data_IF_500919437687
#
_entry.id   IF_500919437687
#
_cell.length_a   1.000
_cell.length_b   1.000
_cell.length_c   1.000
_cell.angle_alpha   90.00
_cell.angle_beta   90.00
_cell.angle_gamma   90.00
#
_symmetry.space_group_name_H-M   'P 1'
#
loop_
_entity.id
_entity.type
_entity.pdbx_description
1 polymer ?
#
# COMPACT_ATOMS: atom_id res chain seq x y z
N UNK A 1 11.29 10.03 -19.79
CA UNK A 1 12.59 9.79 -19.96
C UNK A 1 12.91 8.43 -20.23
N UNK A 2 12.45 7.73 -21.48
CA UNK A 2 12.62 6.02 -21.67
C UNK A 2 13.96 5.75 -21.68
N UNK A 3 14.74 4.84 -20.30
CA UNK A 3 15.84 4.49 -20.78
C UNK A 3 15.60 3.33 -21.16
N UNK A 4 15.88 3.04 -22.77
CA UNK A 4 16.11 2.21 -23.77
C UNK A 4 17.10 0.99 -23.12
N UNK A 5 16.69 -0.14 -22.79
CA UNK A 5 17.64 -1.40 -22.26
C UNK A 5 18.09 -1.97 -23.47
N UNK A 6 19.48 -1.84 -23.54
CA UNK A 6 19.27 -2.79 -25.02
C UNK A 6 19.41 -4.34 -24.76
N UNK A 7 19.40 -5.09 -25.53
CA UNK A 7 19.18 -6.68 -25.06
C UNK A 7 20.32 -6.93 -24.67
N UNK A 8 20.21 -7.40 -23.50
CA UNK A 8 21.01 -9.13 -22.93
C UNK A 8 19.91 -9.88 -23.34
N UNK A 9 19.50 -10.83 -24.18
CA UNK A 9 19.24 -12.06 -23.99
C UNK A 9 19.87 -12.57 -22.77
N UNK A 10 19.95 -12.86 -21.99
CA UNK A 10 20.24 -13.65 -20.75
C UNK A 10 18.96 -14.19 -20.62
N UNK A 11 19.51 -15.67 -20.89
CA UNK A 11 17.94 -16.44 -20.85
C UNK A 11 17.58 -17.07 -19.76
N UNK A 12 16.68 -16.26 -19.27
CA UNK A 12 16.63 -16.53 -17.78
C UNK A 12 16.36 -17.80 -17.39
N UNK A 13 17.48 -17.91 -16.39
CA UNK A 13 17.34 -19.83 -15.46
C UNK A 13 15.88 -20.07 -15.13
N UNK A 14 15.10 -21.17 -15.49
CA UNK A 14 13.85 -20.70 -15.46
C UNK A 14 13.74 -21.60 -14.11
N UNK A 15 14.41 -22.28 -13.43
CA UNK A 15 14.44 -22.34 -11.85
C UNK A 15 15.32 -20.92 -11.18
N UNK A 16 15.07 -19.80 -11.70
CA UNK A 16 15.44 -19.37 -10.74
C UNK A 16 14.40 -18.78 -10.08
N UNK A 17 14.57 -18.34 -8.35
CA UNK A 17 13.85 -17.89 -7.57
C UNK A 17 13.01 -16.80 -8.19
N UNK A 18 13.40 -15.60 -8.50
CA UNK A 18 13.06 -14.95 -9.55
C UNK A 18 12.22 -15.17 -10.31
N UNK A 19 12.32 -16.17 -11.41
CA UNK A 19 11.20 -16.73 -12.41
C UNK A 19 10.16 -17.52 -11.93
N UNK A 20 10.67 -18.31 -10.87
CA UNK A 20 9.54 -19.10 -10.22
C UNK A 20 8.79 -17.80 -9.56
N UNK A 21 8.96 -16.65 -9.05
CA UNK A 21 8.22 -16.06 -8.40
C UNK A 21 7.34 -14.92 -9.39
N UNK A 22 8.32 -14.56 -10.16
CA UNK A 22 7.32 -14.34 -11.25
C UNK A 22 5.99 -15.24 -12.15
N UNK A 23 6.46 -15.98 -11.74
CA UNK A 23 5.82 -17.26 -12.33
C UNK A 23 4.47 -17.54 -11.58
N UNK A 24 5.03 -17.51 -10.24
CA UNK A 24 3.88 -17.70 -8.99
C UNK A 24 2.68 -16.12 -9.01
N UNK A 25 3.24 -14.83 -9.39
CA UNK A 25 2.90 -13.77 -9.53
C UNK A 25 1.70 -13.71 -10.57
N UNK A 26 2.06 -14.31 -11.38
CA UNK A 26 0.93 -14.50 -12.61
C UNK A 26 -0.21 -15.30 -12.92
N UNK A 27 -0.01 -16.16 -12.38
CA UNK A 27 -0.98 -17.21 -11.66
C UNK A 27 -1.84 -16.75 -10.51
N UNK A 28 -1.43 -16.01 -9.66
CA UNK A 28 -2.02 -15.48 -8.53
C UNK A 28 -3.25 -13.89 -9.30
N UNK A 29 -2.07 -12.57 -9.94
CA UNK A 29 -2.95 -12.49 -11.26
C UNK A 29 -4.13 -13.11 -11.92
N UNK A 30 -3.73 -13.96 -12.46
CA UNK A 30 -5.00 -14.63 -13.19
C UNK A 30 -6.16 -15.11 -12.83
N UNK A 31 -5.64 -15.38 -11.63
CA UNK A 31 -6.81 -16.25 -10.61
C UNK A 31 -7.69 -14.87 -9.79
N UNK A 32 -6.94 -13.74 -9.39
CA UNK A 32 -7.49 -12.20 -9.30
C UNK A 32 -8.62 -12.06 -10.69
N UNK A 33 -7.72 -11.72 -11.86
CA UNK A 33 -9.03 -11.41 -12.91
C UNK A 33 -10.01 -12.28 -13.11
N UNK A 34 -9.97 -14.02 -12.67
CA UNK A 34 -11.21 -14.63 -12.72
C UNK A 34 -12.17 -14.59 -11.35
N UNK A 35 -11.87 -13.98 -10.17
CA UNK A 35 -12.28 -13.50 -9.19
C UNK A 35 -12.78 -12.16 -9.40
N UNK A 36 -12.95 -11.42 -10.25
CA UNK A 36 -13.28 -9.87 -10.36
C UNK A 36 -14.20 -10.45 -11.36
N UNK A 37 -13.90 -11.27 -12.08
CA UNK A 37 -15.04 -11.87 -13.61
C UNK A 37 -16.30 -12.56 -12.59
N UNK A 38 -16.38 -13.01 -11.44
CA UNK A 38 -17.36 -14.06 -10.71
C UNK A 38 -17.90 -12.65 -9.79
N UNK A 39 -17.62 -11.52 -9.65
CA UNK A 39 -18.36 -10.85 -9.16
C UNK A 39 -19.02 -10.04 -9.52
N UNK A 40 -18.81 -9.48 -11.23
CA UNK A 40 -18.91 -8.93 -12.36
C UNK A 40 -20.25 -10.21 -12.70
N UNK A 41 -20.13 -11.36 -12.51
CA UNK A 41 -21.49 -12.13 -12.67
C UNK A 41 -22.09 -12.33 -11.83
N UNK A 42 -21.91 -12.04 -10.61
CA UNK A 42 -22.97 -11.83 -9.33
C UNK A 42 -23.57 -10.25 -9.58
N UNK A 43 -23.04 -9.35 -9.87
CA UNK A 43 -23.69 -7.70 -10.18
C UNK A 43 -24.64 -8.18 -11.20
N UNK A 44 -24.23 -9.35 -12.52
CA UNK A 44 -24.92 -8.72 -13.71
C UNK A 44 -26.24 -10.06 -13.11
N UNK A 45 -26.40 -10.99 -12.56
CA UNK A 45 -27.24 -11.66 -11.83
C UNK A 45 -28.14 -10.75 -10.71
N UNK A 46 -28.27 -9.52 -10.08
CA UNK A 46 -28.27 -8.97 -9.34
C UNK A 46 -28.75 -9.81 -7.92
N UNK A 47 -27.49 -10.53 -7.43
CA UNK A 47 -27.20 -11.39 -6.85
C UNK A 47 -26.71 -10.74 -5.51
N UNK A 48 -27.42 -9.85 -4.38
CA UNK A 48 -27.06 -8.95 -3.21
C UNK A 48 -25.98 -9.45 -2.63
N UNK A 49 -26.10 -11.11 -2.16
CA UNK A 49 -25.43 -12.37 -1.46
C UNK A 49 -24.22 -12.18 -2.12
N UNK A 50 -24.31 -12.78 -3.54
CA UNK A 50 -23.19 -13.08 -4.21
C UNK A 50 -22.43 -12.00 -3.80
N UNK A 51 -22.86 -11.10 -4.73
CA UNK A 51 -21.74 -9.37 -4.67
C UNK A 51 -20.75 -9.36 -3.57
N UNK A 52 -22.17 -9.32 -2.68
CA UNK A 52 -21.15 -8.94 -1.15
C UNK A 52 -19.55 -10.11 -0.95
N UNK A 53 -19.94 -11.27 -1.16
CA UNK A 53 -18.85 -12.47 -1.00
C UNK A 53 -18.00 -12.40 -2.10
N UNK A 54 -18.15 -12.11 -3.76
CA UNK A 54 -17.39 -12.39 -4.23
C UNK A 54 -16.52 -11.31 -4.68
N UNK A 55 -17.09 -10.03 -4.01
CA UNK A 55 -16.28 -8.77 -3.26
C UNK A 55 -15.15 -9.14 -2.45
N UNK A 56 -15.83 -9.70 -1.59
CA UNK A 56 -14.12 -10.33 -0.44
C UNK A 56 -13.44 -11.23 -1.23
N UNK A 57 -13.73 -12.01 -1.79
CA UNK A 57 -13.18 -13.62 -2.39
C UNK A 57 -12.20 -12.36 -3.38
N UNK A 58 -12.45 -11.51 -4.18
CA UNK A 58 -12.06 -11.25 -5.24
C UNK A 58 -10.63 -10.19 -4.33
N UNK A 59 -11.15 -9.31 -3.07
CA UNK A 59 -10.25 -8.64 -2.68
C UNK A 59 -8.97 -9.63 -1.87
N UNK A 60 -9.60 -10.74 -1.02
CA UNK A 60 -8.55 -11.46 -0.21
C UNK A 60 -7.30 -11.92 -1.57
N UNK A 61 -8.16 -12.41 -2.78
CA UNK A 61 -6.97 -13.10 -3.69
C UNK A 61 -6.34 -11.74 -4.24
N UNK A 62 -6.46 -10.25 -4.63
CA UNK A 62 -5.59 -9.09 -4.95
C UNK A 62 -4.79 -9.48 -3.97
N UNK A 63 -4.75 -9.20 -2.80
CA UNK A 63 -3.90 -9.14 -2.06
C UNK A 63 -2.46 -10.07 -1.90
N UNK A 64 -2.98 -11.10 -2.56
CA UNK A 64 -1.82 -12.46 -2.86
C UNK A 64 -0.89 -11.99 -3.93
N UNK A 65 -1.15 -10.99 -4.93
CA UNK A 65 -0.26 -10.20 -5.63
C UNK A 65 -0.05 -8.71 -5.76
N UNK A 66 -0.39 -8.14 -5.06
CA UNK A 66 -0.45 -6.93 -4.58
C UNK A 66 1.43 -6.28 -4.76
N UNK A 67 1.66 -7.13 -3.93
CA UNK A 67 3.08 -6.74 -3.25
C UNK A 67 3.97 -6.74 -5.04
N UNK A 68 4.01 -7.75 -5.73
CA UNK A 68 4.55 -7.99 -6.90
C UNK A 68 3.94 -6.81 -7.90
N UNK A 69 2.68 -6.13 -7.96
CA UNK A 69 2.26 -5.25 -8.87
C UNK A 69 3.25 -3.69 -8.49
N UNK A 70 3.67 -3.36 -7.31
CA UNK A 70 3.46 -2.32 -6.45
C UNK A 70 5.18 -2.14 -6.80
N UNK A 71 5.97 -3.06 -7.07
CA UNK A 71 7.18 -3.20 -7.67
C UNK A 71 7.59 -2.36 -8.93
N UNK A 72 6.81 -2.96 -9.44
CA UNK A 72 6.06 -1.99 -10.70
C UNK A 72 6.11 -1.22 -11.76
N UNK A 73 4.68 -0.65 -11.21
CA UNK A 73 3.85 0.38 -11.11
C UNK A 73 3.22 0.61 -10.09
N UNK A 74 3.34 1.90 -8.72
CA UNK A 74 2.89 1.73 -7.61
C UNK A 74 1.76 2.52 -8.01
N UNK A 75 1.47 3.38 -8.89
CA UNK A 75 0.04 4.16 -9.38
C UNK A 75 -0.51 3.55 -9.76
N UNK A 76 -0.52 2.13 -10.51
CA UNK A 76 -1.33 1.18 -10.56
C UNK A 76 -1.95 0.48 -9.48
N UNK A 77 -0.99 0.25 -8.57
CA UNK A 77 -1.77 -0.21 -7.56
C UNK A 77 -2.97 0.59 -6.52
N UNK A 78 -2.61 2.00 -6.97
CA UNK A 78 -3.37 3.10 -6.34
C UNK A 78 -4.79 2.89 -7.07
N UNK A 79 -4.83 3.23 -8.39
CA UNK A 79 -5.98 2.53 -9.00
C UNK A 79 -6.36 1.82 -9.10
N UNK A 80 -6.07 0.57 -8.72
CA UNK A 80 -7.23 -0.79 -8.32
C UNK A 80 -7.50 -0.62 -7.11
N UNK A 81 -6.96 -0.43 -5.96
CA UNK A 81 -7.49 -0.50 -4.40
C UNK A 81 -8.34 1.14 -4.32
N UNK A 82 -8.07 2.12 -5.23
CA UNK A 82 -8.97 3.07 -5.07
C UNK A 82 -7.64 3.94 -4.25
N UNK A 83 -8.31 5.23 -3.72
CA UNK A 83 -9.71 6.01 -2.85
C UNK A 83 -10.77 6.31 -3.89
N UNK A 84 -12.04 6.23 -3.38
CA UNK A 84 -13.06 6.43 -3.87
C UNK A 84 -13.38 7.78 -4.23
N UNK A 85 -11.96 9.01 -3.87
CA UNK A 85 -12.11 10.58 -3.90
C UNK A 85 -11.80 10.82 -5.66
N UNK A 86 -11.89 11.60 -6.31
CA UNK A 86 -12.05 12.48 -7.44
C UNK A 86 -10.17 12.46 -7.43
N UNK A 87 -9.16 12.03 -8.49
CA UNK A 87 -7.80 12.48 -8.64
C UNK A 87 -7.87 14.16 -8.92
N UNK A 88 -7.15 14.84 -8.48
CA UNK A 88 -7.13 16.42 -9.27
C UNK A 88 -5.90 16.16 -9.92
N UNK A 89 -5.58 16.26 -10.84
CA UNK A 89 -4.36 16.19 -11.86
C UNK A 89 -3.97 17.62 -12.84
N UNK A 90 -3.05 17.75 -12.45
CA UNK A 90 -2.68 19.06 -13.48
C UNK A 90 -2.01 18.88 -14.84
N UNK A 91 -2.51 18.77 -15.64
CA UNK A 91 -2.25 18.83 -17.09
C UNK A 91 -2.36 19.68 -17.74
N UNK A 92 -1.20 19.81 -18.86
CA UNK A 92 -1.23 21.04 -19.56
C UNK A 92 -1.75 22.79 -18.99
N UNK A 93 -1.64 22.71 -18.09
CA UNK A 93 -1.83 24.05 -17.01
C UNK A 93 -3.66 23.81 -16.72
N UNK A 94 -4.34 23.06 -16.72
CA UNK A 94 -5.40 23.08 -16.44
C UNK A 94 -5.50 21.92 -14.98
N UNK A 95 -6.64 21.89 -14.37
CA UNK A 95 -6.97 20.59 -13.74
C UNK A 95 -7.95 19.73 -14.38
N UNK A 96 -7.54 18.41 -14.19
CA UNK A 96 -8.01 17.45 -14.46
C UNK A 96 -8.87 16.67 -13.50
N UNK A 97 -10.10 16.27 -13.05
CA UNK A 97 -10.19 15.46 -12.38
C UNK A 97 -10.82 14.35 -12.77
N UNK A 98 -10.12 13.10 -12.54
CA UNK A 98 -10.19 12.01 -12.88
C UNK A 98 -11.12 11.27 -11.68
N UNK A 99 -12.10 10.23 -12.45
CA UNK A 99 -13.24 9.51 -11.82
C UNK A 99 -12.36 8.49 -10.79
N UNK A 100 -12.94 8.25 -9.52
CA UNK A 100 -11.98 7.02 -8.77
C UNK A 100 -12.72 5.88 -9.22
N UNK A 101 -11.72 4.73 -9.53
CA UNK A 101 -11.96 3.86 -9.80
C UNK A 101 -11.41 2.74 -8.38
N UNK A 102 -12.17 1.61 -8.46
CA UNK A 102 -11.12 0.43 -8.16
C UNK A 102 -11.92 -0.06 -6.84
N UNK A 103 -11.49 -0.91 -6.16
CA UNK A 103 -12.14 -1.99 -5.08
C UNK A 103 -12.59 -0.97 -4.11
N UNK A 104 -12.25 0.29 -3.86
CA UNK A 104 -13.23 1.19 -2.59
C UNK A 104 -14.28 1.70 -3.59
N UNK A 105 -14.11 1.86 -4.53
CA UNK A 105 -15.53 2.11 -5.38
C UNK A 105 -16.36 1.25 -5.22
N UNK A 106 -15.81 0.00 -5.46
CA UNK A 106 -17.17 -1.32 -5.45
C UNK A 106 -17.26 -1.24 -4.15
N UNK A 107 -16.44 -1.23 -2.87
CA UNK A 107 -16.84 -1.32 -1.95
C UNK A 107 -17.90 -0.58 -1.66
N UNK A 108 -17.77 1.09 -1.74
CA UNK A 108 -18.73 2.10 -1.24
C UNK A 108 -20.41 1.80 -1.74
N UNK A 109 -20.19 1.51 -3.18
CA UNK A 109 -21.20 1.45 -4.43
C UNK A 109 -22.29 -0.15 -3.66
N UNK A 110 -21.51 -1.44 -2.58
CA UNK A 110 -22.02 -2.49 -1.99
C UNK A 110 -22.92 -1.94 -0.39
N UNK A 111 -22.11 -1.28 -0.35
CA UNK A 111 -22.38 -1.21 1.28
C UNK A 111 -22.86 0.11 1.75
N UNK A 112 -22.42 1.61 1.34
CA UNK A 112 -22.28 2.71 1.38
C UNK A 112 -23.84 2.95 0.85
N UNK A 113 -24.77 2.58 -0.02
CA UNK A 113 -25.93 2.65 -0.92
C UNK A 113 -27.10 1.98 -0.50
N UNK A 114 -28.57 2.46 -0.25
CA UNK A 114 -29.46 1.41 0.02
C UNK A 114 -30.30 0.42 -0.79
N UNK A 115 -29.19 0.11 -1.91
CA UNK A 115 -29.02 -1.28 -2.08
C UNK A 115 -27.85 -1.25 -3.08
N UNK A 116 -27.12 -2.32 -3.54
CA UNK A 116 -26.23 -2.04 -4.42
C UNK A 116 -26.29 -1.63 -6.14
N UNK A 117 -25.58 -0.94 -6.63
CA UNK A 117 -25.48 -0.13 -8.02
C UNK A 117 -24.95 -1.26 -9.15
N UNK A 118 -25.49 -2.43 -9.02
CA UNK A 118 -25.34 -3.16 -10.22
C UNK A 118 -25.08 -2.67 -11.20
N UNK A 119 -25.17 -2.02 -12.17
CA UNK A 119 -24.39 -1.34 -13.33
C UNK A 119 -22.98 -0.90 -12.82
N UNK A 120 -22.55 0.04 -12.18
CA UNK A 120 -21.50 0.52 -11.59
C UNK A 120 -20.59 -0.30 -11.01
N UNK A 121 -21.16 -1.65 -10.50
CA UNK A 121 -20.22 -2.41 -10.14
C UNK A 121 -19.56 -3.59 -11.14
N UNK A 122 -20.85 -3.22 -12.35
CA UNK A 122 -19.87 -4.23 -13.47
C UNK A 122 -19.09 -3.45 -14.18
N UNK A 123 -19.09 -2.08 -14.79
CA UNK A 123 -18.37 -0.55 -14.67
C UNK A 123 -16.52 -0.69 -14.39
N UNK A 124 -16.77 -1.04 -13.12
CA UNK A 124 -15.61 -0.92 -12.00
C UNK A 124 -14.99 -2.71 -12.27
N UNK A 125 -16.03 -3.73 -12.01
CA UNK A 125 -15.06 -5.00 -12.27
C UNK A 125 -14.54 -5.14 -13.91
N UNK A 126 -15.03 -4.49 -15.01
CA UNK A 126 -14.36 -4.68 -16.17
C UNK A 126 -13.29 -3.41 -16.47
N UNK A 127 -13.30 -2.12 -15.63
CA UNK A 127 -12.09 -1.31 -15.57
C UNK A 127 -10.95 -2.34 -14.68
N UNK A 128 -11.14 -3.11 -13.83
CA UNK A 128 -10.21 -3.57 -13.09
C UNK A 128 -9.60 -5.10 -13.49
N UNK A 129 -10.85 -5.81 -14.43
CA UNK A 129 -10.47 -6.72 -15.17
C UNK A 129 -9.11 -6.78 -16.29
N UNK A 130 -9.58 -5.23 -17.40
CA UNK A 130 -8.92 -4.77 -18.44
C UNK A 130 -7.44 -3.87 -17.64
N UNK A 131 -7.08 -4.19 -16.72
CA UNK A 131 -6.27 -3.03 -16.02
C UNK A 131 -5.52 -4.46 -15.77
N UNK A 132 -5.76 -5.65 -15.07
CA UNK A 132 -5.27 -7.05 -15.07
C UNK A 132 -4.81 -7.45 -16.25
N UNK A 133 -5.13 -7.78 -17.24
CA UNK A 133 -5.26 -8.36 -18.90
C UNK A 133 -3.74 -6.81 -18.95
N UNK A 134 -3.82 -5.83 -18.74
CA UNK A 134 -2.95 -5.14 -19.40
C UNK A 134 -1.50 -5.40 -18.28
N UNK A 135 -1.76 -5.62 -17.19
CA UNK A 135 -0.56 -5.73 -15.76
C UNK A 135 0.13 -7.52 -16.28
N UNK A 136 -0.75 -8.32 -16.88
CA UNK A 136 -0.29 -10.10 -16.94
C UNK A 136 0.50 -9.76 -18.07
N UNK A 137 0.34 -9.22 -19.45
CA UNK A 137 0.52 -8.62 -20.46
C UNK A 137 2.18 -8.08 -20.45
N UNK A 138 2.49 -6.93 -19.44
CA UNK A 138 3.62 -6.63 -18.71
C UNK A 138 4.63 -7.20 -18.19
N UNK A 139 3.93 -8.17 -17.25
CA UNK A 139 4.66 -9.15 -16.63
C UNK A 139 5.70 -10.19 -17.61
N UNK A 140 4.47 -10.63 -18.62
CA UNK A 140 4.94 -11.75 -19.05
C UNK A 140 6.53 -11.41 -19.61
N UNK A 141 6.23 -9.59 -20.64
CA UNK A 141 7.44 -9.68 -21.57
C UNK A 141 8.58 -8.84 -20.89
N UNK A 142 8.55 -8.81 -19.42
CA UNK A 142 9.79 -7.55 -18.66
C UNK A 142 9.81 -9.31 -18.16
N UNK A 143 11.62 -8.80 -18.19
CA UNK A 143 12.34 -9.67 -16.83
C UNK A 143 12.06 -9.60 -15.83
N UNK A 144 12.38 -9.98 -14.69
CA UNK A 144 12.19 -10.22 -13.29
C UNK A 144 13.09 -10.30 -12.38
N UNK A 145 13.58 -9.67 -11.63
CA UNK A 145 14.99 -9.82 -10.93
C UNK A 145 14.72 -9.91 -9.40
N UNK A 146 15.98 -10.90 -8.62
CA UNK A 146 15.92 -10.87 -6.97
C UNK A 146 15.73 -9.15 -6.50
N UNK A 147 16.08 -8.11 -6.98
CA UNK A 147 15.91 -6.81 -6.36
C UNK A 147 14.30 -6.65 -6.89
N UNK A 148 14.08 -6.80 -7.74
CA UNK A 148 12.68 -6.29 -8.25
C UNK A 148 11.47 -7.46 -7.08
N UNK A 149 12.11 -8.10 -6.87
CA UNK A 149 10.72 -9.50 -6.30
C UNK A 149 10.99 -8.59 -4.47
N UNK A 150 12.26 -8.62 -4.45
CA UNK A 150 12.67 -8.23 -2.79
C UNK A 150 12.26 -6.67 -2.24
N UNK A 151 11.93 -5.89 -3.59
CA UNK A 151 11.74 -4.77 -3.05
C UNK A 151 10.24 -4.75 -3.49
N UNK A 152 9.04 -5.54 -4.02
CA UNK A 152 8.03 -5.63 -3.94
C UNK A 152 6.97 -6.50 -2.46
N UNK A 153 8.44 -7.57 -1.90
CA UNK A 153 7.99 -8.30 -0.87
C UNK A 153 8.26 -6.55 0.67
N UNK A 154 8.84 -5.92 0.39
CA UNK A 154 9.10 -4.57 1.43
C UNK A 154 7.69 -3.54 1.39
N UNK A 155 8.12 -3.47 0.34
CA UNK A 155 6.62 -2.40 -0.26
C UNK A 155 5.56 -3.03 0.34
N UNK A 156 5.12 -4.54 -0.18
CA UNK A 156 3.77 -5.14 0.50
C UNK A 156 3.83 -5.09 2.10
N UNK A 157 5.33 -5.21 3.06
CA UNK A 157 4.78 -5.19 4.19
C UNK A 157 4.69 -3.70 4.42
N UNK A 158 5.22 -2.90 4.22
CA UNK A 158 4.97 -1.29 3.97
C UNK A 158 3.46 -0.92 4.36
N UNK A 159 2.85 -1.63 2.80
CA UNK A 159 1.66 -1.49 2.54
C UNK A 159 0.34 -1.82 4.17
N UNK A 160 0.97 -3.23 4.25
CA UNK A 160 0.35 -3.99 5.32
C UNK A 160 0.41 -3.08 6.64
N UNK A 161 1.38 -2.18 7.12
CA UNK A 161 1.90 -1.40 7.85
C UNK A 161 0.61 0.16 8.00
N UNK A 162 0.93 0.58 6.75
CA UNK A 162 0.62 2.04 6.89
C UNK A 162 -0.66 1.62 6.05
N UNK A 163 -1.51 1.13 5.45
CA UNK A 163 -3.05 1.01 4.50
C UNK A 163 -4.10 -0.18 5.04
N UNK A 164 -3.21 -1.12 5.08
CA UNK A 164 -4.18 -2.38 5.76
C UNK A 164 -4.30 -2.48 7.19
N UNK A 165 -3.65 -1.83 8.08
CA UNK A 165 -3.82 -2.05 9.25
C UNK A 165 -4.69 -0.97 9.89
N UNK A 166 -4.43 0.36 9.29
CA UNK A 166 -5.76 1.47 9.95
C UNK A 166 -6.71 1.19 8.85
N UNK A 167 -6.82 -0.28 8.34
CA UNK A 167 -8.46 -0.23 7.08
C UNK A 167 -8.15 0.61 5.93
N UNK A 168 -7.67 1.06 5.71
CA UNK A 168 -7.52 2.25 4.88
C UNK A 168 -8.03 1.83 3.31
N UNK A 169 -7.36 0.07 3.07
CA UNK A 169 -7.83 -0.35 2.25
C UNK A 169 -9.36 -0.65 2.06
N UNK A 170 -10.10 -1.37 3.11
CA UNK A 170 -11.36 -1.82 3.15
C UNK A 170 -12.14 -0.99 4.56
N UNK A 171 -12.50 0.17 4.47
CA UNK A 171 -13.05 0.63 5.87
C UNK A 171 -14.31 1.01 5.73
N UNK A 172 -15.05 -0.25 4.79
CA UNK A 172 -16.45 -0.26 5.29
C UNK A 172 -16.45 -1.65 5.78
N UNK A 173 -15.85 -2.71 4.59
CA UNK A 173 -15.44 -4.47 5.10
C UNK A 173 -14.83 -4.55 6.23
N UNK A 174 -14.18 -4.00 6.52
CA UNK A 174 -12.72 -4.72 7.79
C UNK A 174 -12.63 -5.56 8.07
N UNK A 175 -12.18 -6.47 6.87
CA UNK A 175 -11.36 -7.18 7.05
C UNK A 175 -10.37 -7.22 6.45
N UNK A 176 -9.35 -6.78 7.60
CA UNK A 176 -8.06 -6.86 8.10
C UNK A 176 -7.07 -7.56 7.85
N UNK A 177 -7.93 -8.80 9.08
CA UNK A 177 -6.73 -9.77 9.12
C UNK A 177 -6.71 -10.60 8.24
N UNK A 178 -8.19 -11.22 7.22
CA UNK A 178 -8.00 -12.03 5.92
C UNK A 178 -7.01 -11.41 5.31
N UNK A 179 -7.00 -10.03 4.41
CA UNK A 179 -6.41 -9.51 4.02
C UNK A 179 -4.66 -9.27 4.03
N UNK A 180 -4.87 -8.97 5.45
CA UNK A 180 -3.01 -9.21 5.81
C UNK A 180 -2.56 -10.44 6.12
N UNK A 181 -3.70 -11.66 6.60
CA UNK A 181 -3.23 -13.06 6.15
C UNK A 181 -2.47 -13.00 4.45
N UNK A 182 -3.31 -13.24 3.43
CA UNK A 182 -3.62 -13.61 2.41
C UNK A 182 -2.18 -13.01 1.38
N UNK A 183 -1.84 -11.63 2.20
CA UNK A 183 -0.56 -10.35 1.69
C UNK A 183 0.62 -11.47 2.36
N UNK A 184 0.51 -12.01 3.47
CA UNK A 184 1.36 -12.74 4.35
C UNK A 184 1.85 -14.10 3.66
N UNK A 185 0.97 -14.93 3.01
CA UNK A 185 0.83 -16.00 2.71
C UNK A 185 1.46 -15.99 1.29
N UNK A 186 1.51 -14.86 0.82
CA UNK A 186 2.21 -14.83 -0.76
C UNK A 186 3.44 -14.45 -0.52
N UNK A 187 4.25 -13.98 0.60
CA UNK A 187 5.36 -13.18 0.60
C UNK A 187 6.05 -14.63 1.14
N UNK A 188 5.33 -15.34 2.09
CA UNK A 188 6.00 -16.43 2.70
C UNK A 188 6.52 -17.22 1.34
N UNK A 189 5.37 -17.49 0.95
CA UNK A 189 5.44 -18.68 -0.83
C UNK A 189 6.65 -18.26 -1.34
N UNK A 190 6.63 -16.95 -1.69
CA UNK A 190 8.03 -16.10 -2.29
C UNK A 190 9.34 -16.59 -1.88
N UNK A 191 9.17 -16.10 -0.44
CA UNK A 191 10.70 -16.11 0.72
C UNK A 191 11.09 -17.50 0.34
N UNK A 192 9.75 -18.94 0.34
CA UNK A 192 10.05 -20.49 0.43
C UNK A 192 10.89 -20.64 -1.09
N UNK A 193 10.43 -19.95 -2.17
CA UNK A 193 11.19 -20.21 -3.58
C UNK A 193 12.91 -20.20 -3.59
N UNK A 194 13.06 -19.52 -2.73
CA UNK A 194 14.81 -19.15 -1.88
C UNK A 194 15.27 -19.57 -1.00
N UNK A 195 14.12 -20.50 -0.03
CA UNK A 195 15.10 -21.61 0.81
C UNK A 195 15.41 -22.43 0.03
N UNK A 196 15.02 -23.49 -0.99
CA UNK A 196 15.18 -24.25 -2.10
C UNK A 196 16.76 -24.08 -2.20
N UNK A 197 16.89 -22.80 -3.04
CA UNK A 197 17.89 -22.53 -3.79
C UNK A 197 19.37 -22.14 -2.57
N UNK A 198 19.00 -21.79 -1.91
CA UNK A 198 19.96 -21.29 -0.49
C UNK A 198 20.48 -22.27 0.90
N UNK A 199 19.50 -23.66 0.26
CA UNK A 199 19.82 -24.52 1.36
C UNK A 199 21.14 -24.61 2.27
N UNK A 200 22.22 -25.17 1.19
CA UNK A 200 23.17 -25.06 1.87
C UNK A 200 24.12 -24.05 2.42
N UNK A 201 23.61 -22.65 2.37
CA UNK A 201 23.97 -21.55 2.59
C UNK A 201 23.46 -20.98 4.45
N UNK A 202 24.23 -19.67 4.99
CA UNK A 202 23.15 -19.35 6.56
C UNK A 202 22.10 -18.49 5.95
N UNK A 203 21.84 -18.11 5.13
CA UNK A 203 20.59 -17.53 4.42
C UNK A 203 19.57 -18.56 4.70
N UNK A 204 19.60 -19.19 4.35
CA UNK A 204 18.51 -20.54 5.14
C UNK A 204 17.86 -20.60 6.08
N UNK A 205 18.68 -20.80 6.97
CA UNK A 205 18.61 -20.26 8.39
C UNK A 205 17.66 -18.78 8.94
N UNK A 206 17.63 -17.73 7.92
CA UNK A 206 17.48 -16.83 8.21
C UNK A 206 15.78 -16.72 7.42
N UNK A 207 15.69 -17.66 6.37
CA UNK A 207 14.56 -17.50 5.31
C UNK A 207 13.48 -18.80 6.09
N UNK A 208 14.67 -19.70 6.72
CA UNK A 208 13.35 -20.34 7.75
C UNK A 208 12.89 -20.06 9.16
N UNK A 209 13.67 -18.73 9.40
CA UNK A 209 12.98 -18.03 10.74
C UNK A 209 12.12 -17.24 10.17
N UNK A 210 12.16 -16.50 8.83
CA UNK A 210 11.22 -15.57 8.69
C UNK A 210 10.09 -16.56 8.38
N UNK A 211 9.85 -17.34 7.96
CA UNK A 211 8.74 -17.82 7.69
C UNK A 211 7.98 -18.43 8.77
N UNK A 212 9.24 -19.22 9.94
CA UNK A 212 8.14 -19.27 10.95
C UNK A 212 7.56 -18.06 11.42
N UNK A 213 8.25 -16.54 11.71
CA UNK A 213 7.83 -15.39 12.25
C UNK A 213 6.13 -15.33 11.24
N UNK A 214 6.36 -15.31 9.77
CA UNK A 214 5.23 -15.14 9.13
C UNK A 214 3.61 -16.23 9.96
N UNK A 215 4.25 -17.01 9.94
CA UNK A 215 3.17 -18.32 10.82
C UNK A 215 2.22 -17.87 11.91
N UNK A 216 3.42 -17.22 12.60
CA UNK A 216 3.14 -16.72 14.13
C UNK A 216 2.42 -15.66 13.92
N UNK A 217 2.63 -14.49 12.43
CA UNK A 217 1.80 -13.61 12.93
C UNK A 217 0.82 -13.74 11.84
N UNK A 218 0.09 -14.66 11.02
CA UNK A 218 -1.02 -15.07 10.22
C UNK A 218 -1.77 -15.73 11.57
N UNK A 219 -1.21 -16.33 12.64
CA UNK A 219 -2.37 -17.30 13.71
C UNK A 219 -2.43 -16.42 14.56
N UNK A 220 -2.01 -15.21 15.03
CA UNK A 220 -2.37 -13.41 15.58
C UNK A 220 -3.47 -13.49 15.24
N UNK A 221 -4.03 -13.37 13.73
CA UNK A 221 -4.72 -13.09 13.24
C UNK A 221 -6.06 -13.81 13.42
N UNK A 222 -5.85 -15.30 13.83
CA UNK A 222 -6.78 -16.08 13.85
C UNK A 222 -8.09 -15.37 15.10
N UNK A 223 -9.17 -15.42 14.63
CA UNK A 223 -9.78 -15.54 15.95
C UNK A 223 -9.79 -16.38 16.57
N UNK A 224 -9.56 -18.05 16.00
CA UNK A 224 -9.08 -18.81 17.56
C UNK A 224 -8.42 -18.87 18.56
N UNK A 225 -7.15 -17.74 17.89
CA UNK A 225 -6.27 -17.27 18.95
C UNK A 225 -6.30 -16.28 20.25
N UNK A 226 -7.78 -15.58 19.87
CA UNK A 226 -8.10 -14.70 20.78
C UNK A 226 -7.74 -13.48 21.27
N UNK A 227 -6.65 -13.13 19.79
CA UNK A 227 -6.26 -11.72 19.90
C UNK A 227 -6.64 -10.73 18.94
N UNK A 228 -7.43 -11.13 18.21
CA UNK A 228 -8.21 -10.26 16.77
C UNK A 228 -9.71 -10.81 17.04
N UNK A 229 -10.57 -10.78 17.46
CA UNK A 229 -12.14 -10.68 17.54
C UNK A 229 -12.43 -10.13 16.19
N UNK A 230 -12.32 -8.83 16.18
CA UNK A 230 -12.85 -7.54 15.18
C UNK A 230 -11.59 -6.65 15.21
N UNK A 231 -11.50 -5.50 14.47
CA UNK A 231 -10.65 -4.84 14.03
C UNK A 231 -10.35 -3.63 15.26
N UNK A 232 -10.99 -3.40 16.00
CA UNK A 232 -11.28 -2.49 17.00
C UNK A 232 -10.19 -3.18 18.13
N UNK A 233 -10.25 -4.38 18.62
CA UNK A 233 -9.62 -5.45 19.32
C UNK A 233 -8.06 -5.99 18.70
N UNK A 234 -7.75 -5.71 17.91
CA UNK A 234 -6.69 -5.63 17.33
C UNK A 234 -5.23 -4.76 18.03
N UNK A 235 -4.22 -5.14 18.84
CA UNK A 235 -3.74 -3.92 19.64
C UNK A 235 -2.43 -3.97 17.64
N UNK A 236 -2.85 -3.34 17.28
CA UNK A 236 -1.85 -2.55 15.95
C UNK A 236 -0.27 -2.29 15.88
N UNK A 237 -0.56 -1.64 17.33
CA UNK A 237 1.17 -0.66 17.28
C UNK A 237 1.68 -2.76 17.88
N UNK A 238 1.14 -3.43 18.92
CA UNK A 238 1.79 -5.06 19.12
C UNK A 238 1.82 -5.30 17.78
N UNK A 239 1.14 -5.55 16.89
CA UNK A 239 1.19 -6.45 16.05
C UNK A 239 2.38 -6.43 14.95
N UNK A 240 2.34 -4.90 14.87
CA UNK A 240 3.38 -4.34 13.90
C UNK A 240 4.60 -4.59 14.54
N UNK A 241 5.25 -4.36 15.62
CA UNK A 241 6.27 -4.14 16.31
C UNK A 241 6.78 -6.13 16.52
N UNK A 242 6.08 -6.52 17.33
CA UNK A 242 6.27 -7.79 17.33
C UNK A 242 6.28 -8.59 16.19
N UNK A 243 5.66 -8.33 15.24
CA UNK A 243 5.41 -9.61 14.01
C UNK A 243 6.08 -9.16 12.63
N UNK A 244 5.34 -8.11 12.53
CA UNK A 244 5.98 -7.08 10.99
C UNK A 244 7.48 -6.59 10.81
N UNK A 245 7.59 -6.06 11.98
CA UNK A 245 9.31 -5.55 11.88
C UNK A 245 10.25 -6.58 11.55
N UNK A 246 10.17 -7.50 12.66
CA UNK A 246 10.96 -8.46 12.23
C UNK A 246 10.92 -9.71 11.15
N UNK A 247 10.10 -9.59 10.48
CA UNK A 247 10.23 -9.94 9.25
C UNK A 247 10.55 -9.84 8.21
N UNK A 248 10.18 -7.79 8.17
CA UNK A 248 10.89 -6.70 7.42
C UNK A 248 12.33 -6.70 7.26
N UNK A 249 13.07 -6.93 8.73
CA UNK A 249 14.47 -6.83 9.00
C UNK A 249 15.26 -7.92 8.79
N UNK A 250 14.34 -9.12 8.29
CA UNK A 250 15.47 -10.71 8.07
C UNK A 250 14.71 -10.15 6.18
N UNK A 251 13.74 -9.82 5.53
CA UNK A 251 13.65 -10.15 4.42
C UNK A 251 14.98 -8.73 3.45
N UNK A 252 14.87 -7.96 4.58
CA UNK A 252 16.21 -7.30 4.25
C UNK A 252 17.89 -7.94 4.09
N UNK A 253 17.75 -8.31 5.29
CA UNK A 253 19.14 -9.56 5.72
C UNK A 253 19.49 -10.46 4.62
N UNK A 254 18.05 -11.28 3.83
CA UNK A 254 18.20 -12.26 3.22
C UNK A 254 18.69 -11.54 1.76
N UNK A 255 18.05 -10.27 1.73
CA UNK A 255 18.62 -9.88 -0.14
C UNK A 255 19.97 -9.40 0.17
N UNK A 256 20.51 -9.20 1.31
CA UNK A 256 21.49 -8.63 1.30
C UNK A 256 22.86 -9.59 1.16
N UNK A 257 22.02 -10.78 2.03
CA UNK A 257 23.02 -11.86 1.33
C UNK A 257 22.65 -12.70 0.43
N UNK A 258 21.82 -13.15 -0.56
CA UNK A 258 21.88 -13.58 -1.72
C UNK A 258 22.60 -12.38 -2.76
N UNK A 259 22.85 -11.44 -2.27
CA UNK A 259 23.05 -10.42 -3.40
C UNK A 259 24.74 -10.68 -4.38
N UNK A 260 24.32 -11.13 -5.61
CA UNK A 260 25.05 -10.99 -6.59
C UNK A 260 25.29 -9.36 -6.94
N UNK A 261 26.73 -8.96 -7.03
CA UNK A 261 26.88 -7.68 -6.89
C UNK A 261 26.25 -6.78 -8.84
N UNK A 262 25.62 -6.28 -8.35
CA UNK A 262 24.43 -5.45 -9.70
C UNK A 262 24.51 -3.91 -9.26
N UNK A 263 25.82 -3.39 -9.58
CA UNK A 263 25.68 -1.99 -8.95
C UNK A 263 24.54 -0.63 -9.61
N UNK A 264 23.86 -0.93 -10.53
CA UNK A 264 22.49 -0.14 -10.55
C UNK A 264 21.51 -0.41 -9.61
N UNK A 265 20.94 -1.57 -9.67
CA UNK A 265 19.83 -1.70 -8.43
C UNK A 265 20.15 -1.22 -7.51
N UNK A 266 21.58 -1.87 -6.69
CA UNK A 266 21.80 -1.46 -5.52
C UNK A 266 21.64 0.23 -5.41
N UNK A 267 22.06 0.95 -6.50
CA UNK A 267 21.80 2.50 -6.17
C UNK A 267 20.52 2.82 -6.38
N UNK A 268 19.24 2.11 -6.82
CA UNK A 268 17.66 2.14 -6.84
C UNK A 268 17.44 1.55 -5.34
N UNK A 269 17.92 0.86 -5.24
CA UNK A 269 17.70 0.33 -3.52
C UNK A 269 18.15 1.25 -2.44
N UNK A 270 19.11 1.51 -2.45
CA UNK A 270 19.92 2.55 -1.65
C UNK A 270 19.13 4.50 -2.08
N UNK A 271 18.65 4.53 -3.34
CA UNK A 271 18.08 5.17 -3.17
C UNK A 271 16.30 6.14 -2.89
N UNK A 272 15.75 4.90 -3.29
CA UNK A 272 14.26 4.73 -2.51
C UNK A 272 14.46 4.94 -1.37
N UNK A 273 15.72 4.28 -0.70
CA UNK A 273 16.17 4.13 1.20
C UNK A 273 16.56 5.16 1.45
N UNK A 274 16.34 6.35 1.24
CA UNK A 274 16.99 7.57 2.18
C UNK A 274 16.84 7.23 3.58
N UNK A 275 17.02 5.97 4.31
CA UNK A 275 16.72 5.37 5.29
C UNK A 275 18.55 5.43 5.24
N UNK A 276 18.76 5.41 6.65
CA UNK A 276 20.02 5.02 7.31
C UNK A 276 20.77 3.90 6.83
N UNK A 277 21.53 3.54 6.47
CA UNK A 277 22.10 2.33 5.88
C UNK A 277 22.10 1.41 6.90
N UNK A 278 22.51 1.63 8.04
CA UNK A 278 21.92 0.99 9.17
C UNK A 278 20.71 0.39 9.95
N UNK A 279 19.39 1.59 9.37
CA UNK A 279 18.44 1.15 9.86
C UNK A 279 17.31 -0.03 9.65
N UNK A 280 17.08 -1.69 10.02
CA UNK A 280 16.49 -2.39 9.10
C UNK A 280 14.72 -2.38 9.06
N UNK A 281 14.83 -1.46 9.87
CA UNK A 281 13.01 -1.35 9.49
C UNK A 281 12.96 0.65 10.33
N UNK A 282 11.34 0.94 9.67
CA UNK A 282 10.94 1.97 10.20
C UNK A 282 10.95 2.60 11.37
N UNK A 283 11.31 1.73 12.06
CA UNK A 283 10.77 2.13 13.42
C UNK A 283 12.40 1.59 14.52
N UNK A 284 13.53 1.55 13.50
CA UNK A 284 15.08 1.76 13.79
C UNK A 284 15.18 3.36 14.58
N UNK A 285 15.46 3.63 16.09
CA UNK A 285 15.42 5.14 16.70
C UNK A 285 16.91 6.06 15.27
N UNK A 286 17.57 5.31 15.03
CA UNK A 286 18.52 5.84 13.83
C UNK A 286 17.60 5.94 12.67
N UNK A 287 16.07 5.38 11.95
CA UNK A 287 15.44 5.47 10.96
C UNK A 287 14.90 7.04 11.50
N UNK A 288 14.27 7.53 12.40
CA UNK A 288 13.95 8.60 13.01
C UNK A 288 14.58 9.87 12.87
N UNK A 289 15.47 9.51 13.72
CA UNK A 289 16.87 10.50 14.13
C UNK A 289 16.97 10.87 12.18
N UNK A 290 16.92 9.97 11.26
CA UNK A 290 17.50 10.41 9.82
C UNK A 290 16.72 11.35 9.18
N UNK A 291 15.30 10.83 9.54
CA UNK A 291 14.37 11.47 8.66
C UNK A 291 13.92 12.71 9.52
N UNK A 292 14.38 13.25 10.38
CA UNK A 292 14.35 14.04 10.76
C UNK A 292 15.69 15.16 10.73
N UNK A 293 16.52 14.79 9.92
CA UNK A 293 17.63 15.60 9.61
C UNK A 293 17.78 15.43 8.25
N UNK A 294 17.08 14.25 7.33
CA UNK A 294 16.49 14.22 6.19
C UNK A 294 16.23 15.90 5.43
N UNK A 295 16.75 16.34 4.38
CA UNK A 295 17.08 18.07 4.34
C UNK A 295 15.30 17.99 4.01
N UNK A 296 14.38 18.40 4.37
CA UNK A 296 12.84 19.22 4.13
C UNK A 296 12.67 19.24 2.42
N UNK A 297 13.76 20.10 2.08
CA UNK A 297 13.65 20.71 0.76
C UNK A 297 13.44 19.63 0.04
N UNK A 298 14.67 18.19 -0.11
CA UNK A 298 14.25 17.01 -0.58
C UNK A 298 12.97 16.59 -1.05
N UNK A 299 11.98 16.78 -0.48
CA UNK A 299 10.57 16.18 0.21
C UNK A 299 9.41 17.61 -1.00
N UNK A 300 9.88 18.47 -0.61
CA UNK A 300 9.63 19.91 -0.62
C UNK A 300 8.79 20.31 -2.07
N UNK A 301 8.02 20.90 -2.81
CA UNK A 301 7.70 21.18 -3.87
C UNK A 301 8.39 22.31 -4.05
N UNK A 302 9.02 23.32 -3.26
CA UNK A 302 9.84 24.51 -3.10
C UNK A 302 11.18 24.05 -2.68
N UNK A 303 11.96 23.19 -3.59
CA UNK A 303 13.25 22.83 -2.98
C UNK A 303 14.25 24.20 -2.34
N UNK A 304 13.74 25.11 -2.99
CA UNK A 304 14.70 26.59 -2.33
C UNK A 304 14.40 27.30 -1.03
N UNK A 305 13.33 26.83 -0.54
CA UNK A 305 13.02 27.60 0.71
C UNK A 305 13.56 27.14 1.83
N UNK A 306 14.21 28.17 2.34
CA UNK A 306 14.58 28.18 3.74
C UNK A 306 13.70 28.42 4.79
N UNK A 307 13.18 27.07 5.28
CA UNK A 307 12.01 27.28 6.62
C UNK A 307 12.65 28.20 7.69
N UNK A 308 12.46 29.88 7.60
CA UNK A 308 13.33 30.43 8.74
C UNK A 308 11.78 30.34 10.11
N UNK A 309 12.26 30.85 11.50
CA UNK A 309 11.96 30.97 12.15
C UNK A 309 10.58 31.59 12.07
N UNK A 310 10.38 32.79 11.38
CA UNK A 310 9.21 33.92 11.14
C UNK A 310 8.31 32.69 9.91
N UNK A 311 8.76 31.76 9.00
CA UNK A 311 7.91 31.39 8.04
C UNK A 311 7.02 30.81 9.07
N UNK A 312 8.06 29.64 9.74
CA UNK A 312 6.98 28.45 10.66
C UNK A 312 6.20 29.28 11.89
N UNK A 313 6.28 30.58 12.08
CA UNK A 313 5.38 31.10 12.76
C UNK A 313 4.37 31.73 11.97
N UNK A 314 4.22 32.14 10.86
CA UNK A 314 3.49 32.48 9.85
C UNK A 314 2.57 31.59 9.63
N UNK A 315 3.07 30.38 9.44
CA UNK A 315 2.83 29.03 9.05
C UNK A 315 1.69 28.71 9.90
N UNK A 316 2.19 28.65 11.57
CA UNK A 316 1.27 28.50 12.53
C UNK A 316 0.07 29.67 13.08
N UNK A 317 0.49 30.24 12.56
CA UNK A 317 -0.76 31.93 12.52
C UNK A 317 -1.45 31.26 11.60
N UNK A 318 -1.48 31.20 10.26
CA UNK A 318 -2.38 30.57 9.31
C UNK A 318 -3.02 29.01 9.52
N UNK A 319 -2.41 28.24 10.13
CA UNK A 319 -3.02 27.07 10.55
C UNK A 319 -4.48 26.88 11.74
N UNK A 320 -4.21 28.16 12.22
CA UNK A 320 -5.18 28.28 13.37
C UNK A 320 -6.16 29.71 12.70
N UNK A 321 -5.95 29.78 11.65
CA UNK A 321 -6.82 31.40 11.04
C UNK A 321 -8.07 31.41 10.37
N UNK A 322 -9.19 30.99 10.96
CA UNK A 322 -10.59 30.97 9.89
C UNK A 322 -10.94 31.57 8.90
N UNK A 323 -9.91 32.60 8.24
CA UNK A 323 -10.37 33.61 7.49
C UNK A 323 -9.99 32.62 6.01
N UNK A 324 -9.26 31.76 6.66
CA UNK A 324 -8.83 30.98 5.38
C UNK A 324 -9.88 29.57 4.56
N UNK A 325 -10.99 29.49 5.40
CA UNK A 325 -12.02 28.94 4.76
C UNK A 325 -13.21 29.76 4.58
N UNK A 326 -13.94 29.31 3.31
CA UNK A 326 -15.33 30.13 3.23
C UNK A 326 -15.97 30.04 4.26
N UNK A 327 -16.53 31.36 4.09
CA UNK A 327 -17.51 32.29 5.64
C UNK A 327 -16.84 32.13 6.86
N UNK A 328 -15.66 31.89 6.94
CA UNK A 328 -14.94 31.76 7.83
C UNK A 328 -15.00 30.62 9.47
N UNK A 329 -15.55 29.80 9.22
CA UNK A 329 -16.17 29.04 10.18
C UNK A 329 -14.95 28.19 10.65
N UNK A 330 -14.28 27.91 9.91
CA UNK A 330 -13.16 26.56 9.83
C UNK A 330 -11.10 26.85 9.90
N UNK A 331 -11.01 26.41 10.27
CA UNK A 331 -8.82 26.48 10.41
C UNK A 331 -8.41 25.56 10.41
N UNK A 332 -7.70 25.07 9.58
CA UNK A 332 -6.53 23.82 9.62
C UNK A 332 -6.78 22.90 11.27
N UNK A 333 -6.80 23.40 12.08
CA UNK A 333 -6.99 23.07 13.08
C UNK A 333 -8.07 22.65 13.66
N UNK A 334 -9.23 22.62 12.85
CA UNK A 334 -10.62 22.47 13.47
C UNK A 334 -10.70 20.79 12.90
N UNK A 335 -10.12 20.45 11.91
CA UNK A 335 -9.82 18.89 11.75
C UNK A 335 -8.69 18.30 12.03
N UNK A 336 -7.64 19.32 11.80
CA UNK A 336 -6.33 18.63 12.58
C UNK A 336 -5.79 19.25 14.01
N UNK A 337 -6.28 18.64 14.83
CA UNK A 337 -5.86 19.20 16.57
C UNK A 337 -4.67 18.52 16.84
N UNK A 338 -4.06 19.30 17.28
CA UNK A 338 -1.80 18.88 17.93
C UNK A 338 -2.45 17.91 18.94
N UNK A 339 -3.58 17.82 19.71
CA UNK A 339 -4.14 17.13 21.10
C UNK A 339 -4.51 16.01 20.36
N UNK A 340 -4.77 15.79 19.12
CA UNK A 340 -5.31 14.44 18.87
C UNK A 340 -3.96 13.97 17.62
N UNK A 341 -2.99 14.57 17.57
CA UNK A 341 -2.29 13.82 16.66
C UNK A 341 -2.23 14.29 15.20
N UNK A 342 -2.96 16.01 15.53
CA UNK A 342 -2.95 16.28 13.98
C UNK A 342 -4.13 15.76 13.43
N UNK A 343 -5.04 15.14 14.35
CA UNK A 343 -6.44 14.16 13.30
C UNK A 343 -7.62 14.98 13.88
N UNK A 344 -8.67 14.89 13.38
CA UNK A 344 -10.21 15.11 14.88
C UNK A 344 -10.75 14.31 15.75
N UNK A 345 -10.01 12.84 15.77
CA UNK A 345 -10.57 12.28 16.55
C UNK A 345 -12.16 11.52 16.25
N UNK A 346 -12.24 11.82 15.07
CA UNK A 346 -13.68 11.58 15.08
C UNK A 346 -13.64 10.52 13.33
N UNK A 347 -14.90 9.46 13.17
CA UNK A 347 -14.68 8.41 12.36
C UNK A 347 -14.97 9.05 10.84
N UNK A 348 -15.53 10.14 10.92
CA UNK A 348 -15.82 11.09 9.79
C UNK A 348 -15.51 12.45 10.24
N UNK A 349 -15.34 13.09 9.04
CA UNK A 349 -14.73 14.18 9.84
C UNK A 349 -15.75 15.76 9.37
N UNK A 350 -15.89 16.58 10.08
CA UNK A 350 -16.85 17.87 10.13
C UNK A 350 -16.87 18.26 8.53
N UNK A 351 -17.50 19.24 8.09
CA UNK A 351 -17.70 20.05 6.84
C UNK A 351 -18.22 21.40 7.94
N UNK A 352 -18.12 22.11 6.81
CA UNK A 352 -18.31 24.04 6.78
C UNK A 352 -20.10 24.16 7.26
N UNK A 353 -20.81 22.47 6.76
CA UNK A 353 -22.14 22.48 6.89
C UNK A 353 -22.44 21.38 8.17
N UNK A 354 -23.30 22.09 9.00
CA UNK A 354 -23.97 21.93 9.98
C UNK A 354 -24.45 20.17 9.63
N UNK A 355 -24.13 19.31 10.80
CA UNK A 355 -25.16 18.09 10.04
C UNK A 355 -24.34 17.42 9.08
N UNK A 356 -23.41 17.87 8.55
CA UNK A 356 -22.92 16.85 7.25
C UNK A 356 -21.39 16.83 7.49
N UNK A 357 -20.84 15.36 7.26
CA UNK A 357 -19.69 14.97 7.45
C UNK A 357 -19.30 14.94 5.99
N UNK A 358 -17.48 14.47 5.82
CA UNK A 358 -17.09 13.90 5.26
C UNK A 358 -16.81 12.62 5.06
N UNK A 359 -16.53 12.01 4.11
CA UNK A 359 -16.47 10.32 3.73
C UNK A 359 -15.56 9.81 4.82
N UNK A 360 -14.78 10.11 4.98
CA UNK A 360 -13.72 9.81 6.21
C UNK A 360 -13.11 10.51 7.11
N UNK A 361 -12.66 10.12 8.21
CA UNK A 361 -11.97 11.06 9.39
C UNK A 361 -10.71 11.86 8.63
N UNK A 362 -10.12 13.14 9.54
CA UNK A 362 -9.47 13.50 9.16
C UNK A 362 -7.68 12.83 9.47
N UNK A 363 -6.83 12.56 8.35
CA UNK A 363 -5.94 12.08 8.84
C UNK A 363 -4.59 12.98 9.23
N UNK A 364 -3.72 12.53 9.70
CA UNK A 364 -2.69 13.46 10.63
C UNK A 364 -1.91 13.69 9.57
N UNK A 365 -1.59 14.94 9.93
CA UNK A 365 -0.65 15.98 9.04
C UNK A 365 0.88 15.77 9.76
N UNK A 366 1.18 15.33 10.98
CA UNK A 366 2.66 14.85 11.56
C UNK A 366 3.72 14.80 10.51
N UNK A 367 3.75 14.34 9.27
CA UNK A 367 4.38 14.38 8.63
C UNK A 367 4.44 14.67 7.02
N UNK A 368 3.44 15.58 7.18
CA UNK A 368 3.24 16.44 6.08
C UNK A 368 4.68 17.37 5.33
N UNK A 369 5.49 18.15 5.93
CA UNK A 369 6.49 18.47 5.82
C UNK A 369 7.35 17.33 4.42
N UNK A 370 6.82 16.09 4.63
CA UNK A 370 8.18 15.13 3.63
C UNK A 370 7.10 14.66 2.78
N UNK A 371 5.78 14.84 2.39
CA UNK A 371 5.48 14.74 1.25
C UNK A 371 5.37 15.98 -0.14
N UNK A 372 5.93 15.06 -1.30
CA UNK A 372 6.08 16.25 -2.20
C UNK A 372 5.13 16.92 -2.96
N UNK A 373 3.92 16.11 -2.84
CA UNK A 373 2.52 16.67 -3.36
C UNK A 373 1.22 16.19 -2.27
N UNK A 374 0.73 17.85 -1.60
CA UNK A 374 -0.49 17.89 -0.43
C UNK A 374 -1.47 17.50 -1.15
N UNK A 375 -1.46 17.27 -2.48
CA UNK A 375 -2.83 16.98 -2.78
C UNK A 375 -2.81 16.30 -4.20
N UNK A 376 -3.14 14.96 -4.20
CA UNK A 376 -2.57 14.53 -5.31
C UNK A 376 -3.54 13.18 -5.72
#
# INVERSE_FOLDING_TARGET
MFIVFSSFEDQADSTSPSFISKKYALEELMTANHRVSDLFNAAKAHDSVGVIQKFKEARIQYKKVEFYLESYESDFTKFINGPPFKAVEFVGGGVDAQKPHGFQVIEELIFDEASPNYDRIMDECFFINKEFIRFINIIEVNPTSDASIFLGLKYGLIRIEALSIPAFDCPITLQVAEEISSSLESINKVIGFYADAYESKPTYTTIKATQKQIKEAQHYLEPSAGHFLDFESLDKLFFIKKHLQPINANIVDIFESIRVETPVLVRLFRYITHINRDAKNIYDPNFLDNMATAEKSYYSINKDEKLSPDVIALGKKLFNDNRLSNKNLMSCKTCHDPKLAFADGLPKAITNQEGMFQQRNAPTIVYAAYQGRLFT
#
